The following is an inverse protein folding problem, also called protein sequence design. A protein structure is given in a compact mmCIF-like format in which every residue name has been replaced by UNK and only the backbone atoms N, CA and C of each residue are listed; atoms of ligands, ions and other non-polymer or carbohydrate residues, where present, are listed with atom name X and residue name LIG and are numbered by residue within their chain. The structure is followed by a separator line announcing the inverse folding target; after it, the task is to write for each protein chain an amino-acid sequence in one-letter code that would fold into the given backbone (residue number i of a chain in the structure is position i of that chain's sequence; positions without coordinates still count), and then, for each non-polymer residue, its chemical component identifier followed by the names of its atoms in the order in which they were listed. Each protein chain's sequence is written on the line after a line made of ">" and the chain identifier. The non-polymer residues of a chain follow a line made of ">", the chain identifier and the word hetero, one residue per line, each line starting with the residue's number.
data_IF_841055574537
#
_entry.id   IF_841055574537
#
_cell.length_a   1.000
_cell.length_b   1.000
_cell.length_c   1.000
_cell.angle_alpha   90.00
_cell.angle_beta   90.00
_cell.angle_gamma   90.00
#
_symmetry.space_group_name_H-M   'P 1'
#
loop_
_entity.id
_entity.type
_entity.pdbx_description
1 polymer ?
#
# COMPACT_ATOMS: atom_id res chain seq x y z
N UNK A 1 -8.85 3.69 -7.78
CA UNK A 1 -8.36 2.27 -8.12
C UNK A 1 -8.97 1.46 -6.61
N UNK A 2 -9.40 -0.03 -7.35
CA UNK A 2 -10.33 -0.43 -6.46
C UNK A 2 -9.44 -1.81 -6.45
N UNK A 3 -9.01 -2.17 -4.75
CA UNK A 3 -7.84 -3.01 -4.81
C UNK A 3 -8.84 -4.87 -4.55
N UNK A 4 -9.65 -3.99 -4.16
CA UNK A 4 -10.88 -5.39 -3.58
C UNK A 4 -11.45 -6.29 -4.38
N UNK A 5 -11.14 -6.92 -5.21
CA UNK A 5 -11.79 -8.51 -5.62
C UNK A 5 -13.52 -8.56 -5.24
N UNK A 6 -13.66 -8.74 -3.82
CA UNK A 6 -14.90 -8.97 -3.73
C UNK A 6 -15.82 -7.73 -3.48
N UNK A 7 -15.08 -6.36 -3.47
CA UNK A 7 -15.89 -5.50 -3.94
C UNK A 7 -16.26 -4.90 -5.34
N UNK A 8 -15.12 -5.71 -6.17
CA UNK A 8 -15.71 -5.76 -7.75
C UNK A 8 -16.80 -6.51 -7.70
N UNK A 9 -16.60 -7.45 -7.49
CA UNK A 9 -18.07 -8.64 -7.42
C UNK A 9 -19.23 -8.69 -7.50
N UNK A 10 -19.45 -7.60 -6.27
CA UNK A 10 -20.40 -7.49 -5.71
C UNK A 10 -20.48 -5.92 -6.29
N UNK A 11 -20.06 -4.73 -7.16
CA UNK A 11 -20.61 -4.01 -7.67
C UNK A 11 -20.98 -4.74 -8.69
N UNK A 12 -20.58 -5.91 -9.83
CA UNK A 12 -21.03 -5.99 -10.72
C UNK A 12 -22.11 -6.83 -10.34
N UNK A 13 -22.50 -6.91 -9.56
CA UNK A 13 -24.40 -7.90 -9.15
C UNK A 13 -25.12 -6.52 -9.45
N UNK A 14 -24.26 -5.12 -9.26
CA UNK A 14 -25.45 -3.96 -9.25
C UNK A 14 -24.91 -3.64 -10.84
N UNK A 15 -24.52 -4.14 -11.76
CA UNK A 15 -24.55 -3.70 -12.86
C UNK A 15 -23.44 -2.71 -13.29
N UNK A 16 -22.09 -2.46 -12.13
CA UNK A 16 -21.36 -1.31 -12.26
C UNK A 16 -20.19 -2.09 -12.61
N UNK A 17 -19.60 -1.86 -13.56
CA UNK A 17 -18.20 -2.33 -13.83
C UNK A 17 -17.02 -2.02 -13.22
N UNK A 18 -16.58 -2.23 -12.27
CA UNK A 18 -15.28 -1.73 -11.31
C UNK A 18 -14.28 -2.48 -11.51
N UNK A 19 -13.37 -2.08 -12.54
CA UNK A 19 -12.18 -3.30 -12.85
C UNK A 19 -11.04 -3.10 -11.32
N UNK A 20 -10.89 -3.96 -11.71
CA UNK A 20 -9.93 -4.43 -10.33
C UNK A 20 -7.93 -4.12 -10.54
N UNK A 21 -7.10 -3.31 -10.20
CA UNK A 21 -5.54 -2.97 -9.92
C UNK A 21 -5.26 -3.18 -8.29
N UNK A 22 -4.88 -3.99 -8.07
CA UNK A 22 -3.97 -4.15 -6.93
C UNK A 22 -3.21 -2.94 -6.47
N UNK A 23 -2.63 -2.44 -5.67
CA UNK A 23 -1.77 -1.79 -5.24
C UNK A 23 -0.68 -2.02 -5.76
N UNK A 24 -0.04 -3.49 -5.30
CA UNK A 24 1.21 -4.13 -6.05
C UNK A 24 1.42 -4.10 -6.91
N UNK A 25 0.23 -4.47 -8.07
CA UNK A 25 0.64 -4.46 -9.23
C UNK A 25 0.71 -2.95 -10.01
N UNK A 26 -0.27 -1.85 -9.51
CA UNK A 26 0.39 -0.44 -9.45
C UNK A 26 1.83 -0.17 -9.16
N UNK A 27 2.16 -0.14 -7.90
CA UNK A 27 3.53 0.03 -7.45
C UNK A 27 4.51 -0.87 -8.51
N UNK A 28 4.57 -2.07 -8.72
CA UNK A 28 4.91 -2.95 -9.55
C UNK A 28 4.84 -2.09 -11.40
N UNK A 29 4.29 -1.64 -11.69
CA UNK A 29 4.25 -0.81 -13.15
C UNK A 29 4.55 0.17 -12.98
N UNK A 30 4.38 1.21 -12.00
CA UNK A 30 4.51 2.56 -12.21
C UNK A 30 6.76 2.77 -12.05
N UNK A 31 7.13 1.23 -10.93
CA UNK A 31 8.13 1.36 -10.80
C UNK A 31 9.36 0.86 -12.12
N UNK A 32 8.48 0.14 -12.99
CA UNK A 32 9.22 -0.68 -13.96
C UNK A 32 9.16 0.10 -15.32
N UNK A 33 7.99 0.62 -15.37
CA UNK A 33 7.74 1.43 -17.09
C UNK A 33 7.68 2.72 -16.96
N UNK A 34 7.38 3.50 -15.36
CA UNK A 34 7.07 4.95 -15.61
C UNK A 34 8.14 5.44 -15.02
N UNK A 35 8.63 5.35 -14.38
CA UNK A 35 9.92 5.82 -13.38
C UNK A 35 11.30 5.48 -14.01
N UNK A 36 12.02 6.46 -14.45
CA UNK A 36 13.16 6.58 -15.25
C UNK A 36 14.70 7.05 -13.81
N UNK A 37 15.43 7.25 -14.51
CA UNK A 37 16.57 7.66 -13.60
C UNK A 37 16.67 8.60 -12.81
N UNK A 38 16.06 9.88 -13.38
CA UNK A 38 15.61 11.49 -13.15
C UNK A 38 14.49 11.69 -11.63
N UNK A 39 13.57 9.93 -11.42
CA UNK A 39 13.35 10.30 -10.38
C UNK A 39 13.06 10.05 -9.69
N UNK A 40 12.94 10.95 -8.44
CA UNK A 40 13.57 10.48 -6.79
C UNK A 40 12.30 9.47 -6.14
N UNK A 41 12.61 8.95 -5.76
CA UNK A 41 11.41 8.08 -4.83
C UNK A 41 12.16 7.40 -2.97
N UNK A 42 11.03 8.53 -2.17
CA UNK A 42 11.54 7.97 -1.30
C UNK A 42 10.96 7.21 -0.47
N UNK A 43 11.03 5.94 0.22
CA UNK A 43 10.14 5.30 0.73
C UNK A 43 10.01 5.13 2.59
N UNK A 44 8.80 5.23 2.92
CA UNK A 44 8.60 5.35 4.36
C UNK A 44 8.06 3.68 4.89
N UNK A 45 8.98 3.50 5.50
CA UNK A 45 8.72 1.52 6.31
C UNK A 45 9.39 0.99 5.29
N UNK A 46 8.75 -0.31 5.08
CA UNK A 46 9.59 -1.50 4.69
C UNK A 46 10.56 -2.26 5.36
N UNK A 47 11.39 -3.17 5.31
CA UNK A 47 12.75 -3.29 5.23
C UNK A 47 14.28 -2.35 4.50
N UNK A 48 15.14 -2.59 5.23
CA UNK A 48 16.73 -2.30 4.45
C UNK A 48 17.02 -3.19 3.12
N UNK A 49 16.23 -4.87 3.77
CA UNK A 49 16.33 -5.81 2.47
C UNK A 49 15.61 -5.39 1.45
N UNK A 50 14.34 -4.67 1.90
CA UNK A 50 13.55 -4.42 0.72
C UNK A 50 14.30 -3.46 -0.15
N UNK A 51 14.59 -2.77 0.06
CA UNK A 51 14.91 -1.60 -0.09
C UNK A 51 16.60 -1.79 -1.08
N UNK A 52 17.46 -2.62 -0.65
CA UNK A 52 18.35 -3.24 -1.37
C UNK A 52 17.99 -4.12 -2.53
N UNK A 53 17.19 -5.33 -2.55
CA UNK A 53 16.48 -5.77 -3.56
C UNK A 53 15.73 -4.99 -4.63
N UNK A 54 15.12 -4.01 -3.94
CA UNK A 54 14.19 -3.02 -4.97
C UNK A 54 15.47 -2.47 -6.05
N UNK A 55 17.15 -1.85 -5.54
CA UNK A 55 17.85 -1.48 -6.21
C UNK A 55 18.48 -2.35 -7.54
N UNK A 56 18.15 -3.82 -7.00
CA UNK A 56 19.00 -4.75 -7.80
C UNK A 56 17.75 -5.00 -9.35
N UNK A 57 16.63 -5.08 -8.50
CA UNK A 57 15.76 -5.33 -9.47
C UNK A 57 15.20 -3.97 -10.23
N UNK A 58 15.50 -2.69 -9.75
CA UNK A 58 15.32 -1.83 -10.53
C UNK A 58 16.38 -0.82 -10.07
N UNK A 59 17.72 -0.84 -11.00
CA UNK A 59 18.34 -0.13 -10.92
C UNK A 59 18.24 1.38 -11.37
N UNK A 60 17.43 1.88 -12.39
CA UNK A 60 17.44 3.02 -12.50
C UNK A 60 16.63 4.07 -11.57
N UNK A 61 15.74 3.80 -11.20
CA UNK A 61 14.74 5.11 -9.89
C UNK A 61 16.17 5.60 -9.11
N UNK A 62 16.10 7.09 -8.43
CA UNK A 62 16.78 6.83 -6.84
C UNK A 62 16.02 6.62 -6.33
N UNK A 63 16.13 5.96 -5.28
CA UNK A 63 15.81 5.41 -4.21
C UNK A 63 16.29 5.76 -2.67
N UNK A 64 15.61 6.39 -1.78
CA UNK A 64 16.09 6.85 -0.70
C UNK A 64 14.86 5.89 0.49
N UNK A 65 15.67 5.82 1.59
CA UNK A 65 14.64 5.26 2.48
C UNK A 65 14.47 5.64 4.09
N UNK A 66 13.40 5.42 4.62
CA UNK A 66 13.37 6.23 5.97
C UNK A 66 12.58 4.65 6.72
N UNK A 67 13.18 4.45 7.59
CA UNK A 67 12.28 3.09 8.40
C UNK A 67 11.65 2.81 10.25
N UNK A 68 10.85 3.69 10.07
CA UNK A 68 10.35 4.13 11.40
C UNK A 68 9.78 2.81 12.43
N UNK A 69 9.98 3.15 13.41
CA UNK A 69 9.54 2.11 14.72
C UNK A 69 8.15 1.59 14.10
N UNK A 70 7.64 0.28 14.56
CA UNK A 70 6.62 0.09 14.36
C UNK A 70 5.82 0.83 15.51
N UNK A 71 4.32 1.07 14.66
CA UNK A 71 3.24 1.44 15.55
C UNK A 71 3.69 3.05 15.52
N UNK A 72 4.25 3.48 14.71
CA UNK A 72 4.54 4.97 14.20
C UNK A 72 3.73 5.89 15.12
N UNK A 73 2.43 5.89 15.18
CA UNK A 73 1.46 7.14 15.58
C UNK A 73 1.74 7.13 16.75
N UNK A 74 2.08 6.20 17.81
CA UNK A 74 2.39 6.02 19.29
C UNK A 74 3.75 6.84 19.60
N UNK A 75 4.50 7.55 18.56
CA UNK A 75 5.77 8.08 18.82
C UNK A 75 5.70 9.75 18.13
N UNK A 76 5.65 10.55 18.39
CA UNK A 76 4.92 11.94 18.12
C UNK A 76 6.75 12.43 17.27
N UNK A 77 8.01 11.89 18.37
CA UNK A 77 9.22 12.26 17.29
C UNK A 77 9.28 11.90 16.18
N UNK A 78 8.99 10.55 16.29
CA UNK A 78 9.05 9.32 15.05
C UNK A 78 8.12 10.09 13.51
N UNK A 79 7.23 11.04 13.67
CA UNK A 79 6.14 11.37 12.98
C UNK A 79 7.23 12.88 12.03
N UNK A 80 7.84 13.93 13.11
CA UNK A 80 8.47 14.75 12.88
C UNK A 80 10.17 14.36 12.24
N UNK A 81 10.51 12.91 12.35
CA UNK A 81 11.17 12.71 11.71
C UNK A 81 11.00 12.02 10.10
N UNK A 82 9.86 11.62 9.94
CA UNK A 82 9.56 11.24 8.83
C UNK A 82 9.23 13.12 8.01
N UNK A 83 8.60 13.40 8.38
CA UNK A 83 8.16 15.16 7.88
C UNK A 83 9.93 15.40 7.73
N UNK A 84 10.50 15.56 8.30
CA UNK A 84 12.15 16.14 8.04
C UNK A 84 12.97 15.12 6.95
N UNK A 85 12.82 13.74 6.74
CA UNK A 85 13.49 13.23 5.78
C UNK A 85 12.75 13.48 4.59
N UNK A 86 11.45 13.70 4.41
CA UNK A 86 10.99 14.05 3.31
C UNK A 86 10.88 15.35 2.57
N UNK A 87 11.16 16.18 3.49
CA UNK A 87 12.03 17.27 3.49
C UNK A 87 13.20 17.38 2.60
N UNK A 88 13.96 16.53 3.24
CA UNK A 88 15.39 16.54 2.87
C UNK A 88 15.74 15.45 1.56
N UNK A 89 14.58 14.95 1.40
CA UNK A 89 14.17 14.02 0.11
C UNK A 89 13.94 14.56 -1.27
N UNK A 90 12.85 15.60 -1.08
CA UNK A 90 12.76 16.41 -2.12
C UNK A 90 12.30 15.30 -3.08
N UNK A 91 11.66 14.28 -2.59
CA UNK A 91 11.18 13.68 -3.63
C UNK A 91 9.71 13.47 -4.51
N UNK A 92 9.93 13.08 -5.88
CA UNK A 92 8.66 13.11 -6.65
C UNK A 92 7.66 12.34 -6.21
N UNK A 93 8.02 11.06 -5.76
CA UNK A 93 7.26 10.39 -5.52
C UNK A 93 7.10 8.95 -4.42
N UNK A 94 6.58 9.03 -2.90
CA UNK A 94 6.28 8.84 -1.27
C UNK A 94 6.09 7.38 -1.57
N UNK A 95 6.40 6.59 -1.21
CA UNK A 95 5.89 5.59 -1.25
C UNK A 95 5.60 5.13 0.34
N UNK A 96 4.55 5.15 1.22
CA UNK A 96 4.15 4.92 2.00
C UNK A 96 4.03 2.94 2.19
N UNK A 97 5.07 2.93 3.12
CA UNK A 97 5.05 1.00 3.37
C UNK A 97 4.89 0.63 4.88
N UNK A 98 3.96 1.45 5.66
CA UNK A 98 4.05 1.02 7.06
C UNK A 98 2.91 0.76 7.60
N UNK A 99 1.92 0.16 5.97
CA UNK A 99 0.50 -0.21 6.47
C UNK A 99 -0.85 0.57 6.94
N UNK A 100 -2.04 0.05 6.43
CA UNK A 100 -3.38 0.98 6.59
C UNK A 100 -3.42 0.67 8.55
N UNK A 101 -4.24 1.67 8.84
CA UNK A 101 -4.37 3.32 8.65
C UNK A 101 -3.20 4.31 8.63
N UNK A 102 -2.21 3.73 9.20
CA UNK A 102 -0.69 4.76 9.74
C UNK A 102 -0.14 5.58 8.42
N UNK A 103 -0.17 4.95 7.27
CA UNK A 103 0.01 5.21 6.06
C UNK A 103 -0.66 6.23 5.29
N UNK A 104 -2.14 6.18 5.30
CA UNK A 104 -2.83 6.81 5.49
C UNK A 104 -3.22 8.79 6.13
N UNK A 105 -2.92 8.48 7.43
CA UNK A 105 -2.89 9.26 8.14
C UNK A 105 -1.55 10.07 8.54
N UNK A 106 -0.41 9.61 7.90
CA UNK A 106 1.11 9.90 8.24
C UNK A 106 0.98 10.90 6.67
N UNK A 107 0.39 10.56 5.52
CA UNK A 107 0.14 10.84 3.95
C UNK A 107 -0.22 12.62 4.78
N UNK A 108 -1.55 12.29 5.09
CA UNK A 108 -2.38 13.20 5.85
C UNK A 108 -1.66 14.65 6.55
N UNK A 109 -0.63 14.14 7.45
CA UNK A 109 0.04 15.10 8.08
C UNK A 109 1.18 15.65 7.01
N UNK A 110 1.63 14.72 6.12
CA UNK A 110 2.85 15.47 5.55
C UNK A 110 2.12 16.12 4.31
N UNK A 111 1.30 15.81 3.50
CA UNK A 111 0.32 16.95 2.84
C UNK A 111 0.27 17.80 3.30
N UNK A 112 0.23 18.39 4.96
CA UNK A 112 -0.20 19.53 5.65
C UNK A 112 0.68 20.41 5.61
N UNK A 113 1.90 19.50 5.80
CA UNK A 113 3.36 20.17 6.49
C UNK A 113 4.08 21.03 5.35
N UNK A 114 3.57 20.87 4.02
CA UNK A 114 4.01 22.30 2.97
C UNK A 114 5.42 21.88 2.32
N UNK A 115 6.58 21.37 3.38
CA UNK A 115 7.93 21.68 3.03
C UNK A 115 8.29 21.04 1.94
N UNK A 116 7.50 20.43 1.58
CA UNK A 116 8.04 18.82 0.24
C UNK A 116 6.43 18.81 -0.68
N UNK A 117 7.35 18.96 -1.79
CA UNK A 117 6.01 18.60 -2.96
C UNK A 117 6.21 16.50 -3.58
N UNK A 118 5.60 16.02 -4.21
CA UNK A 118 5.33 14.90 -4.82
C UNK A 118 4.18 13.93 -4.45
N UNK A 119 3.91 13.23 -4.95
CA UNK A 119 2.87 12.22 -4.88
C UNK A 119 3.20 11.31 -3.94
N UNK A 120 1.92 11.30 -2.52
CA UNK A 120 2.32 10.32 -1.83
C UNK A 120 1.09 9.04 -2.10
N UNK A 121 1.48 7.62 -2.21
CA UNK A 121 1.04 5.99 -2.40
C UNK A 121 1.05 5.56 -1.22
N UNK A 122 0.19 5.29 -0.63
CA UNK A 122 -0.22 4.04 0.94
C UNK A 122 -0.10 2.55 -0.30
N UNK A 123 1.06 2.47 0.03
CA UNK A 123 1.66 1.16 -0.91
C UNK A 123 1.27 0.14 0.13
N UNK A 124 1.23 0.17 1.07
CA UNK A 124 1.20 -1.44 2.43
C UNK A 124 2.60 -2.06 2.29
N UNK A 125 2.40 -3.73 1.78
CA UNK A 125 3.16 -4.31 1.72
C UNK A 125 3.17 -4.50 0.06
N UNK A 126 3.28 -3.36 -0.69
CA UNK A 126 3.79 -3.89 -2.38
C UNK A 126 5.09 -3.97 -2.62
N UNK A 127 5.81 -3.33 -2.03
CA UNK A 127 7.21 -3.42 -1.36
C UNK A 127 7.56 -5.10 -1.42
N UNK A 128 7.51 -5.45 -0.32
CA UNK A 128 7.78 -6.83 -0.01
C UNK A 128 7.41 -8.03 -1.18
N UNK A 129 5.87 -7.97 -1.23
CA UNK A 129 5.63 -8.47 -2.50
C UNK A 129 6.40 -8.62 -3.61
N UNK A 130 7.40 -7.42 -4.20
CA UNK A 130 8.02 -6.90 -5.38
C UNK A 130 9.20 -7.76 -5.03
N UNK A 131 9.19 -7.69 -3.66
CA UNK A 131 10.68 -8.47 -3.17
C UNK A 131 11.32 -9.59 -2.90
N UNK A 132 9.63 -9.97 -3.30
CA UNK A 132 9.83 -11.68 -2.84
C UNK A 132 9.44 -12.23 -0.91
N UNK A 133 9.84 -10.77 -0.04
CA UNK A 133 9.95 -11.19 1.21
C UNK A 133 8.54 -11.66 1.50
N UNK A 134 7.86 -11.31 0.74
CA UNK A 134 6.19 -12.15 1.02
C UNK A 134 5.53 -12.98 -0.85
N UNK A 135 5.11 -14.16 -0.16
CA UNK A 135 4.84 -14.67 -1.17
C UNK A 135 3.18 -13.70 -1.13
N UNK A 136 2.83 -13.95 -2.52
CA UNK A 136 1.32 -13.82 -2.87
C UNK A 136 0.37 -15.23 -3.02
N UNK A 137 -1.14 -14.80 -2.81
CA UNK A 137 -1.61 -15.77 -3.02
C UNK A 137 -1.43 -16.16 -4.46
N UNK A 138 -1.13 -17.97 -4.83
CA UNK A 138 -1.22 -18.65 -5.97
C UNK A 138 -2.40 -18.18 -6.85
N UNK A 139 -2.18 -17.74 -7.96
CA UNK A 139 -2.93 -17.14 -9.15
C UNK A 139 -4.35 -17.97 -9.03
N UNK A 140 -4.77 -19.38 -8.90
CA UNK A 140 -5.89 -20.01 -8.95
C UNK A 140 -6.49 -19.51 -7.65
N UNK A 141 -5.57 -18.93 -6.35
CA UNK A 141 -6.60 -18.17 -5.26
C UNK A 141 -7.31 -16.81 -5.60
N UNK A 142 -6.20 -16.04 -6.46
CA UNK A 142 -6.14 -14.67 -6.79
C UNK A 142 -7.48 -14.93 -7.94
N UNK A 143 -7.82 -15.33 -9.04
CA UNK A 143 -8.98 -15.78 -9.74
C UNK A 143 -10.28 -16.04 -8.71
N UNK A 144 -9.67 -16.94 -7.93
CA UNK A 144 -11.59 -16.57 -7.25
C UNK A 144 -11.57 -16.45 -6.03
N UNK A 145 -11.38 -15.07 -6.18
CA UNK A 145 -11.43 -13.90 -5.31
C UNK A 145 -11.12 -14.58 -3.87
N UNK A 146 -10.13 -15.40 -3.85
CA UNK A 146 -9.92 -15.77 -2.13
C UNK A 146 -8.45 -15.46 -1.45
N UNK A 147 -7.78 -14.18 -2.58
CA UNK A 147 -6.90 -13.94 -1.55
C UNK A 147 -6.97 -13.30 0.08
N UNK A 148 -8.02 -13.04 0.23
CA UNK A 148 -8.44 -12.67 1.67
C UNK A 148 -8.04 -13.65 2.67
N UNK A 149 -8.92 -14.59 2.27
CA UNK A 149 -8.66 -15.59 2.82
C UNK A 149 -7.03 -16.34 3.07
N UNK A 150 -6.72 -16.85 2.19
CA UNK A 150 -5.00 -16.64 2.14
C UNK A 150 -4.44 -15.83 3.08
N UNK A 151 -4.67 -14.92 3.17
CA UNK A 151 -3.95 -14.01 4.05
C UNK A 151 -3.99 -13.98 4.96
N UNK A 152 -5.67 -14.40 5.66
CA UNK A 152 -6.07 -14.51 6.85
C UNK A 152 -5.34 -15.60 7.44
N UNK A 153 -5.02 -16.61 6.36
CA UNK A 153 -4.60 -17.95 6.87
C UNK A 153 -3.31 -17.67 7.17
N UNK A 154 -2.46 -17.22 6.99
CA UNK A 154 -0.87 -17.12 6.79
C UNK A 154 -0.79 -16.33 7.79
N UNK A 155 -1.52 -15.03 8.25
CA UNK A 155 -1.14 -13.90 8.97
C UNK A 155 -2.82 -13.68 9.83
N UNK A 156 -2.74 -15.07 10.87
CA UNK A 156 -4.44 -15.20 11.33
C UNK A 156 -4.13 -13.73 12.78
N UNK A 157 -3.47 -13.92 13.29
CA UNK A 157 -3.52 -12.98 14.46
C UNK A 157 -3.22 -11.03 14.22
N UNK A 158 -3.10 -10.93 13.12
CA UNK A 158 -2.78 -9.24 12.56
C UNK A 158 -4.54 -9.17 11.58
N UNK A 159 -5.15 -10.19 11.04
CA UNK A 159 -6.02 -9.98 9.83
C UNK A 159 -7.74 -10.49 10.46
N UNK A 160 -7.81 -11.22 11.41
CA UNK A 160 -8.88 -11.60 11.36
C UNK A 160 -9.88 -10.84 12.42
N UNK A 161 -9.27 -9.72 13.41
CA UNK A 161 -10.39 -8.32 13.19
C UNK A 161 -10.55 -7.85 12.03
N UNK A 162 -9.91 -7.66 10.88
CA UNK A 162 -10.14 -6.99 9.64
C UNK A 162 -11.04 -7.48 8.96
N UNK A 163 -10.88 -9.14 8.92
CA UNK A 163 -11.60 -9.91 7.63
C UNK A 163 -12.92 -10.13 8.77
N UNK A 164 -13.28 -10.57 9.62
CA UNK A 164 -13.93 -11.48 10.32
C UNK A 164 -15.00 -10.02 11.08
N UNK A 165 -14.44 -9.11 11.49
CA UNK A 165 -15.52 -8.54 12.37
C UNK A 165 -15.55 -7.08 11.69
N UNK A 166 -14.69 -6.61 10.64
CA UNK A 166 -15.19 -5.56 9.66
C UNK A 166 -15.24 -5.65 8.33
N UNK A 167 -14.86 -6.75 7.39
CA UNK A 167 -14.94 -7.50 6.68
C UNK A 167 -16.37 -7.11 5.88
N UNK A 168 -17.19 -7.69 7.22
CA UNK A 168 -18.55 -8.20 6.75
C UNK A 168 -19.37 -6.61 6.22
N UNK A 169 -19.03 -5.33 6.94
CA UNK A 169 -19.87 -4.24 7.23
C UNK A 169 -20.11 -4.31 5.82
N UNK A 170 -19.09 -4.59 4.34
CA UNK A 170 -19.16 -4.44 3.52
C UNK A 170 -20.96 -4.52 2.58
N UNK A 171 -20.72 -6.15 3.00
CA UNK A 171 -21.71 -6.47 2.73
C UNK A 171 -23.31 -6.04 3.06
N UNK A 172 -23.52 -5.63 4.59
CA UNK A 172 -24.38 -4.35 5.13
C UNK A 172 -24.47 -3.59 3.79
N UNK A 173 -23.43 -2.68 3.53
CA UNK A 173 -23.64 -1.53 3.08
C UNK A 173 -24.26 -1.60 1.38
N UNK A 174 -23.66 -2.82 1.27
CA UNK A 174 -23.95 -3.45 -0.24
C UNK A 174 -25.56 -3.71 -0.33
N UNK A 175 -26.29 -4.38 0.98
CA UNK A 175 -27.41 -4.55 1.19
C UNK A 175 -28.33 -3.30 1.31
N UNK A 176 -27.75 -2.40 2.44
CA UNK A 176 -28.47 -1.16 2.78
C UNK A 176 -28.14 0.09 1.50
N UNK A 177 -27.20 -0.20 0.71
CA UNK A 177 -27.15 0.74 -0.19
C UNK A 177 -27.99 0.25 -1.65
N UNK A 178 -29.37 0.36 -1.83
CA UNK A 178 -30.24 1.04 -2.60
C UNK A 178 -30.05 1.62 -3.37
N UNK A 179 -29.23 2.16 -4.47
CA UNK A 179 -29.41 3.31 -5.22
C UNK A 179 -30.44 4.32 -5.11
N UNK A 180 -30.72 5.08 -4.44
CA UNK A 180 -31.39 6.68 -4.94
C UNK A 180 -31.41 7.03 -6.15
#
# INVERSE_FOLDING_TARGET
>A
LCDSRVLSALARLRGINLPVFPGSDLTAHLISECFDERVKIAIVGGSVISLMKLRELFPLPNFVQFVPPMGVLNYPNAIAEITDFLSDAQADFILMAIGAPQSEIIAEICSRDGRFGGVSLCIGASIEFLTGEKQRAPIWVQHLSLEWAHRLLTEPRRLWRRYLMRGPRILRIFIQGGVR
#
